data_IF_837319041286
#
_entry.id   IF_837319041286
#
_cell.length_a   1.000
_cell.length_b   1.000
_cell.length_c   1.000
_cell.angle_alpha   90.00
_cell.angle_beta   90.00
_cell.angle_gamma   90.00
#
_symmetry.space_group_name_H-M   'P 1'
#
loop_
_entity.id
_entity.type
_entity.pdbx_description
1 polymer ?
#
# COMPACT_ATOMS: atom_id res chain seq x y z
N UNK A 1 -11.03 6.83 -16.70
CA UNK A 1 -9.72 6.39 -16.82
C UNK A 1 -9.23 6.11 -15.33
N UNK A 2 -10.15 5.15 -14.35
CA UNK A 2 -9.33 5.19 -12.79
C UNK A 2 -8.70 4.18 -12.54
N UNK A 3 -6.97 4.57 -13.02
CA UNK A 3 -6.18 3.70 -12.14
C UNK A 3 -5.63 4.41 -11.10
N UNK A 4 -6.13 3.39 -10.04
CA UNK A 4 -5.92 4.44 -9.02
C UNK A 4 -4.43 2.92 -8.06
N UNK A 5 -3.68 3.40 -7.47
CA UNK A 5 -2.88 2.60 -6.65
C UNK A 5 -2.95 3.05 -5.37
N UNK A 6 -2.75 1.50 -4.59
CA UNK A 6 -3.19 1.32 -3.06
C UNK A 6 -2.04 1.05 -2.48
N UNK A 7 -1.09 1.92 -1.99
CA UNK A 7 -0.15 1.70 -1.20
C UNK A 7 0.24 2.04 0.21
N UNK A 8 -0.68 2.50 0.87
CA UNK A 8 -1.02 2.38 2.43
C UNK A 8 -2.33 2.23 3.14
N UNK A 9 -2.06 1.88 4.18
CA UNK A 9 -3.09 1.86 5.07
C UNK A 9 -4.14 2.95 5.36
N UNK A 10 -3.75 4.04 5.36
CA UNK A 10 -4.43 5.76 5.49
C UNK A 10 -5.07 6.13 4.26
N UNK A 11 -4.52 5.20 2.92
CA UNK A 11 -5.42 4.94 1.44
C UNK A 11 -6.71 4.30 1.63
N UNK A 12 -7.09 3.73 2.51
CA UNK A 12 -7.87 2.91 2.83
C UNK A 12 -9.11 3.76 3.17
N UNK A 13 -9.12 4.93 4.06
CA UNK A 13 -10.28 6.00 3.93
C UNK A 13 -10.22 6.90 2.83
N UNK A 14 -9.61 7.18 2.20
CA UNK A 14 -9.72 7.81 1.16
C UNK A 14 -9.73 7.55 0.02
N UNK A 15 -8.99 6.71 -0.36
CA UNK A 15 -9.07 5.97 -2.08
C UNK A 15 -9.35 5.08 -2.12
N UNK A 16 -8.90 3.63 -1.54
CA UNK A 16 -9.59 2.07 -1.29
C UNK A 16 -11.08 2.66 -1.09
N UNK A 17 -11.38 3.40 0.02
CA UNK A 17 -13.24 3.22 1.07
C UNK A 17 -13.86 3.87 -0.23
N UNK A 18 -13.29 3.94 -1.96
CA UNK A 18 -14.36 4.18 -2.70
C UNK A 18 -14.07 3.20 -3.88
N UNK A 19 -13.14 2.19 -3.84
CA UNK A 19 -12.75 1.96 -4.93
C UNK A 19 -13.92 0.42 -5.43
N UNK A 20 -14.84 -0.45 -4.15
CA UNK A 20 -15.56 -1.03 -4.70
C UNK A 20 -16.83 -0.75 -5.16
N UNK A 21 -17.04 0.97 -4.48
CA UNK A 21 -18.07 1.53 -5.73
C UNK A 21 -18.07 1.84 -7.11
N UNK A 22 -16.68 1.89 -7.48
CA UNK A 22 -16.37 2.35 -8.92
C UNK A 22 -16.72 1.21 -9.92
N UNK A 23 -16.50 0.63 -10.08
CA UNK A 23 -16.97 -0.69 -11.22
C UNK A 23 -18.77 -0.94 -10.97
N UNK A 24 -19.10 -0.62 -9.81
CA UNK A 24 -20.93 -0.97 -9.64
C UNK A 24 -21.42 0.01 -10.53
N UNK A 25 -20.73 1.40 -10.49
CA UNK A 25 -21.14 2.17 -10.88
C UNK A 25 -20.78 3.14 -12.46
N UNK A 26 -19.48 2.73 -12.86
CA UNK A 26 -18.58 2.80 -13.73
C UNK A 26 -18.34 2.16 -14.13
N UNK A 27 -18.56 1.85 -15.79
CA UNK A 27 -17.58 0.32 -16.36
C UNK A 27 -16.27 0.39 -16.48
N UNK A 28 -15.55 0.27 -15.09
CA UNK A 28 -14.25 0.81 -15.10
C UNK A 28 -13.79 -0.74 -14.64
N UNK A 29 -12.09 -0.84 -14.93
CA UNK A 29 -11.35 -2.27 -14.07
C UNK A 29 -10.55 -1.41 -13.31
N UNK A 30 -10.09 -2.27 -12.33
CA UNK A 30 -9.10 -1.71 -10.90
C UNK A 30 -7.77 -2.76 -11.66
N UNK A 31 -6.87 -1.66 -11.34
CA UNK A 31 -5.21 -2.56 -11.60
C UNK A 31 -4.74 -2.13 -10.89
N UNK A 32 -3.42 -3.50 -10.46
CA UNK A 32 -2.74 -3.90 -9.32
C UNK A 32 -1.69 -4.49 -9.21
N UNK A 33 -1.32 -4.89 -8.21
CA UNK A 33 -0.92 -5.88 -7.73
C UNK A 33 -1.81 -7.50 -7.39
N UNK A 34 -1.02 -8.56 -7.56
CA UNK A 34 -2.35 -9.49 -6.49
C UNK A 34 -2.21 -9.32 -5.30
N UNK A 35 -1.36 -9.36 -5.14
CA UNK A 35 -1.50 -9.26 -3.24
C UNK A 35 -1.64 -7.88 -2.88
N UNK A 36 -2.21 -6.87 -3.81
CA UNK A 36 -2.95 -5.40 -3.23
C UNK A 36 -4.28 -5.83 -3.66
N UNK A 37 -4.99 -6.60 -4.49
CA UNK A 37 -5.92 -7.24 -4.60
C UNK A 37 -6.50 -8.45 -3.70
N UNK A 38 -5.25 -9.34 -3.19
CA UNK A 38 -6.14 -9.87 -1.85
C UNK A 38 -6.09 -9.42 -0.31
N UNK A 39 -5.34 -8.64 -0.47
CA UNK A 39 -5.30 -7.61 0.87
C UNK A 39 -5.98 -6.46 1.17
N UNK A 40 -6.90 -5.65 -0.12
CA UNK A 40 -7.74 -5.11 -0.69
C UNK A 40 -9.11 -5.92 -0.55
N UNK A 41 -9.33 -6.78 -0.53
CA UNK A 41 -10.76 -7.90 -0.59
C UNK A 41 -10.71 -7.63 1.12
N UNK A 42 -9.85 -8.40 1.35
CA UNK A 42 -9.85 -8.61 3.27
C UNK A 42 -10.19 -7.34 4.12
N UNK A 43 -9.53 -6.30 3.56
CA UNK A 43 -9.75 -4.90 4.29
C UNK A 43 -11.30 -4.54 3.84
N UNK A 44 -11.33 -4.58 2.74
CA UNK A 44 -13.21 -4.43 2.59
C UNK A 44 -14.07 -4.99 3.26
N UNK A 45 -13.84 -6.46 3.19
CA UNK A 45 -14.55 -7.32 3.89
C UNK A 45 -15.13 -6.77 5.95
N UNK A 46 -13.59 -6.64 6.03
CA UNK A 46 -13.28 -6.07 7.49
C UNK A 46 -14.01 -4.62 7.64
N UNK A 47 -13.58 -3.60 6.54
CA UNK A 47 -14.76 -2.56 6.42
C UNK A 47 -16.28 -2.39 6.51
N UNK A 48 -16.46 -3.20 6.11
CA UNK A 48 -17.76 -3.81 6.39
C UNK A 48 -18.48 -4.01 7.05
N UNK A 49 -17.88 -5.49 8.03
CA UNK A 49 -18.38 -5.46 8.94
C UNK A 49 -18.16 -4.76 10.23
N UNK A 50 -17.21 -3.98 10.24
CA UNK A 50 -17.39 -3.03 11.25
C UNK A 50 -18.08 -1.82 11.15
N UNK A 51 -18.38 -1.46 10.20
CA UNK A 51 -19.31 -0.55 9.52
C UNK A 51 -21.01 -0.96 10.02
N UNK A 52 -21.32 -2.73 9.60
CA UNK A 52 -22.51 -3.30 10.01
C UNK A 52 -22.70 -3.13 11.60
N UNK A 53 -21.62 -3.10 12.67
CA UNK A 53 -21.59 -3.20 14.11
C UNK A 53 -21.84 -1.65 14.47
N UNK A 54 -21.48 -1.05 14.03
CA UNK A 54 -21.04 0.78 14.16
C UNK A 54 -22.05 1.53 13.98
N UNK A 55 -22.67 0.82 13.20
CA UNK A 55 -24.10 1.49 12.75
C UNK A 55 -23.68 2.78 12.02
N UNK A 56 -22.27 3.22 10.98
CA UNK A 56 -22.18 3.94 9.98
C UNK A 56 -22.49 3.74 8.62
N UNK A 57 -22.70 4.55 7.56
CA UNK A 57 -23.50 3.98 6.48
C UNK A 57 -21.92 3.96 5.42
N UNK A 58 -21.54 2.84 4.86
CA UNK A 58 -20.56 2.98 3.66
C UNK A 58 -21.13 3.26 2.34
N UNK A 59 -20.41 3.82 0.91
CA UNK A 59 -21.31 4.29 0.20
C UNK A 59 -21.41 3.07 -0.83
N UNK A 60 -21.06 1.57 -0.54
CA UNK A 60 -20.87 0.43 -1.14
C UNK A 60 -21.41 -0.56 -0.25
N UNK A 61 -21.87 -1.82 -0.84
CA UNK A 61 -21.55 -2.96 0.01
C UNK A 61 -21.35 -4.28 -0.34
N UNK A 62 -21.71 -5.13 -0.07
CA UNK A 62 -20.91 -6.64 -0.42
C UNK A 62 -20.79 -6.77 -1.54
N UNK A 63 -21.95 -6.96 -2.39
CA UNK A 63 -22.00 -7.14 -3.59
C UNK A 63 -20.95 -5.79 -4.49
N UNK A 64 -20.73 -4.79 -3.96
CA UNK A 64 -19.51 -4.10 -4.69
C UNK A 64 -18.18 -4.46 -4.53
N UNK A 65 -17.94 -4.98 -3.37
CA UNK A 65 -17.02 -5.58 -2.96
C UNK A 65 -16.42 -6.83 -4.14
N UNK A 66 -17.38 -8.14 -4.50
CA UNK A 66 -17.21 -8.93 -5.36
C UNK A 66 -17.27 -8.41 -6.84
N UNK A 67 -17.90 -7.46 -7.52
CA UNK A 67 -17.64 -6.60 -8.30
C UNK A 67 -16.74 -5.98 -8.39
N UNK A 68 -15.93 -5.45 -7.88
CA UNK A 68 -14.82 -4.35 -7.28
C UNK A 68 -13.82 -6.39 -7.57
N UNK A 69 -13.71 -7.18 -6.96
CA UNK A 69 -12.68 -8.35 -7.25
C UNK A 69 -13.10 -8.61 -8.93
N UNK A 70 -13.92 -9.02 -9.34
CA UNK A 70 -14.12 -9.43 -10.61
C UNK A 70 -13.60 -8.33 -11.77
N UNK A 71 -13.55 -7.35 -11.81
CA UNK A 71 -13.30 -6.10 -12.01
C UNK A 71 -11.29 -6.39 -11.96
N UNK A 72 -10.94 -6.82 -11.04
CA UNK A 72 -9.55 -6.75 -10.87
C UNK A 72 -8.71 -7.29 -12.00
N UNK A 73 -8.05 -6.31 -12.46
CA UNK A 73 -6.91 -6.69 -13.59
C UNK A 73 -5.57 -7.00 -12.60
N UNK A 74 -4.47 -8.32 -12.36
CA UNK A 74 -3.46 -8.06 -11.72
C UNK A 74 -1.70 -8.16 -13.21
N UNK A 75 -1.13 -6.80 -12.71
CA UNK A 75 -0.19 -6.49 -12.95
C UNK A 75 1.26 -7.59 -12.19
N UNK A 76 2.54 -7.76 -12.75
CA UNK A 76 3.43 -8.17 -12.51
C UNK A 76 4.33 -6.37 -12.01
N UNK A 77 5.03 -6.83 -10.71
CA UNK A 77 6.15 -5.28 -11.23
C UNK A 77 7.32 -5.26 -12.35
N UNK A 78 7.31 -4.19 -13.04
CA UNK A 78 8.35 -4.01 -14.43
C UNK A 78 6.97 -4.60 -15.55
N UNK A 79 6.32 -5.06 -15.19
CA UNK A 79 5.51 -5.60 -17.05
C UNK A 79 4.87 -4.29 -16.92
N UNK A 80 4.31 -3.91 -18.19
CA UNK A 80 4.22 -2.84 -18.76
C UNK A 80 2.74 -3.41 -19.81
N UNK A 81 1.49 -2.62 -19.55
CA UNK A 81 0.36 -2.88 -20.56
C UNK A 81 -0.48 -1.80 -21.02
N UNK A 82 -0.90 -2.05 -21.87
CA UNK A 82 -1.50 -0.66 -22.50
C UNK A 82 -2.98 -0.34 -21.82
N UNK A 83 -3.18 1.11 -21.91
CA UNK A 83 -4.22 1.87 -21.76
C UNK A 83 -4.93 2.92 -22.73
N UNK A 84 -5.75 2.63 -23.47
CA UNK A 84 -5.68 3.58 -24.65
C UNK A 84 -4.34 4.02 -25.76
N UNK A 85 -4.23 5.58 -25.23
CA UNK A 85 -2.19 5.94 -25.98
C UNK A 85 -1.82 5.98 -24.78
N UNK A 86 -1.66 5.36 -23.49
CA UNK A 86 -0.73 5.36 -22.79
C UNK A 86 -0.16 3.54 -22.03
N UNK A 87 1.06 4.00 -21.82
CA UNK A 87 1.84 2.77 -21.59
C UNK A 87 2.30 3.09 -19.95
N UNK A 88 1.36 1.76 -19.43
CA UNK A 88 1.39 1.73 -17.70
C UNK A 88 2.67 1.03 -17.22
N UNK A 89 2.81 1.08 -16.26
CA UNK A 89 3.81 0.37 -15.55
C UNK A 89 4.01 0.48 -14.02
N UNK A 90 3.68 -1.11 -13.30
CA UNK A 90 4.38 -0.95 -11.82
C UNK A 90 5.19 -1.50 -11.64
N UNK A 91 6.25 -0.21 -10.49
CA UNK A 91 7.71 -0.81 -10.21
C UNK A 91 7.42 -0.53 -8.05
N UNK A 92 8.55 -1.19 -7.96
CA UNK A 92 8.31 -1.33 -6.25
C UNK A 92 8.67 -0.33 -5.26
N UNK A 93 7.80 0.14 -4.70
CA UNK A 93 7.51 0.92 -3.85
C UNK A 93 8.04 0.92 -2.56
N UNK A 94 8.62 -0.28 -2.09
CA UNK A 94 9.59 -0.65 -1.28
C UNK A 94 8.50 -0.40 0.35
N UNK A 95 7.28 0.55 0.23
CA UNK A 95 6.74 0.75 1.85
C UNK A 95 5.94 -0.56 2.40
N UNK A 96 5.23 -1.04 1.79
CA UNK A 96 4.34 -2.28 2.22
C UNK A 96 4.76 -3.64 1.25
N UNK A 97 4.32 -4.97 1.56
CA UNK A 97 4.13 -6.01 0.34
C UNK A 97 2.82 -5.54 -0.72
N UNK A 98 3.16 -5.43 -2.23
CA UNK A 98 2.20 -5.41 -2.83
C UNK A 98 1.90 -3.81 -3.32
N UNK A 99 2.79 -2.65 -2.73
CA UNK A 99 2.88 -1.62 -2.79
C UNK A 99 3.63 -1.33 -3.97
N UNK A 100 3.37 -0.09 -5.02
CA UNK A 100 3.78 0.26 -6.43
C UNK A 100 3.72 1.32 -6.85
N UNK A 101 5.02 1.83 -7.24
CA UNK A 101 4.87 3.42 -8.00
C UNK A 101 4.30 2.97 -9.76
N UNK A 102 3.50 4.18 -10.00
CA UNK A 102 2.80 3.68 -11.05
C UNK A 102 3.40 4.97 -12.09
N UNK A 103 4.07 4.08 -13.18
CA UNK A 103 4.39 5.23 -14.32
C UNK A 103 3.44 4.85 -15.02
N UNK A 104 2.93 6.57 -16.16
CA UNK A 104 2.59 6.70 -17.32
C UNK A 104 2.97 7.24 -18.37
N UNK A 105 3.18 6.37 -19.68
CA UNK A 105 4.16 7.01 -20.25
C UNK A 105 3.49 6.94 -21.64
N UNK A 106 3.37 8.15 -22.37
CA UNK A 106 2.64 9.25 -23.45
C UNK A 106 4.15 8.63 -24.84
N UNK A 107 3.79 9.16 -25.89
CA UNK A 107 5.02 9.17 -26.79
C UNK A 107 6.23 9.89 -26.57
N UNK A 108 5.64 11.00 -25.57
CA UNK A 108 6.63 11.96 -25.39
C UNK A 108 7.19 12.42 -24.27
N UNK A 109 5.74 11.81 -22.89
CA UNK A 109 5.95 12.29 -21.87
C UNK A 109 5.74 10.90 -20.65
N UNK A 110 7.18 11.19 -19.59
CA UNK A 110 6.77 10.01 -18.42
C UNK A 110 6.16 11.19 -17.29
N UNK A 111 5.03 10.43 -16.59
CA UNK A 111 4.47 10.59 -15.41
C UNK A 111 4.65 9.50 -14.51
N UNK A 112 5.26 10.16 -13.16
CA UNK A 112 5.51 9.11 -11.95
C UNK A 112 4.63 9.44 -11.01
N UNK A 113 3.74 8.53 -10.52
CA UNK A 113 3.12 8.53 -9.12
C UNK A 113 3.83 7.64 -8.06
N UNK A 114 4.42 8.18 -6.75
CA UNK A 114 5.20 7.18 -6.36
C UNK A 114 4.41 6.51 -5.11
N UNK A 115 2.76 7.18 -5.00
CA UNK A 115 2.22 6.57 -3.50
C UNK A 115 3.08 7.13 -2.48
N UNK A 116 2.96 6.35 -1.60
CA UNK A 116 4.15 5.98 -0.25
C UNK A 116 4.65 4.91 -0.71
N UNK A 117 6.75 5.51 -0.59
CA UNK A 117 7.31 4.92 -0.87
C UNK A 117 8.52 4.96 0.20
N UNK A 118 9.82 3.22 0.17
CA UNK A 118 10.39 3.78 1.21
C UNK A 118 11.58 3.16 0.12
N UNK A 119 13.25 4.05 0.11
CA UNK A 119 14.03 3.23 -0.58
C UNK A 119 14.92 2.31 0.40
N UNK A 120 14.58 2.17 1.55
CA UNK A 120 15.61 1.16 2.01
C UNK A 120 14.87 -0.29 1.63
N UNK A 121 15.84 -1.26 1.97
CA UNK A 121 15.26 -2.79 1.79
C UNK A 121 14.64 -3.18 3.38
N UNK A 122 13.72 -3.90 3.41
CA UNK A 122 12.98 -4.58 4.79
C UNK A 122 12.82 -5.89 4.43
N UNK A 123 12.77 -6.94 5.62
CA UNK A 123 12.54 -8.07 5.30
C UNK A 123 11.74 -8.60 4.44
N UNK A 124 10.29 -8.22 4.14
CA UNK A 124 9.32 -8.14 3.60
C UNK A 124 9.39 -7.79 2.05
N UNK A 125 9.83 -6.51 1.84
CA UNK A 125 10.12 -5.62 0.05
C UNK A 125 11.35 -4.97 0.27
N UNK A 126 11.89 -5.47 -1.00
CA UNK A 126 12.89 -4.05 -1.88
C UNK A 126 12.42 -2.80 -1.84
N UNK A 127 13.43 -2.20 -1.33
CA UNK A 127 13.27 -0.85 -1.42
C UNK A 127 13.04 -0.01 -2.54
N UNK A 128 12.09 1.37 -2.97
CA UNK A 128 12.19 1.75 -4.47
C UNK A 128 13.16 2.27 -5.03
N UNK A 129 13.42 1.92 -6.26
CA UNK A 129 14.51 1.93 -7.02
C UNK A 129 14.44 3.97 -8.03
N UNK A 130 15.11 5.29 -8.06
CA UNK A 130 14.73 6.31 -8.93
C UNK A 130 14.20 5.48 -10.03
N UNK A 131 13.25 6.02 -10.62
CA UNK A 131 12.72 6.33 -12.27
C UNK A 131 12.57 7.74 -12.61
N UNK A 132 13.22 7.68 -13.48
CA UNK A 132 13.49 9.19 -14.63
C UNK A 132 11.99 9.08 -14.83
N UNK A 133 11.90 11.06 -14.67
CA UNK A 133 10.43 11.13 -15.19
C UNK A 133 10.04 12.65 -15.89
N UNK A 134 9.06 13.16 -16.76
CA UNK A 134 9.67 14.37 -16.98
C UNK A 134 8.27 15.24 -16.00
N UNK A 135 7.07 14.27 -15.14
CA UNK A 135 6.51 14.92 -14.27
C UNK A 135 6.36 13.83 -13.18
N UNK A 136 6.97 14.29 -11.45
CA UNK A 136 6.61 13.17 -10.29
C UNK A 136 5.58 14.10 -9.14
N UNK A 137 4.50 13.60 -9.02
CA UNK A 137 3.76 13.10 -7.96
C UNK A 137 4.49 12.22 -6.91
N UNK A 138 5.69 13.28 -5.96
CA UNK A 138 5.85 12.70 -4.70
C UNK A 138 5.34 13.03 -3.23
N UNK A 139 5.15 11.88 -2.73
CA UNK A 139 4.76 12.06 -1.26
C UNK A 139 5.62 12.93 -0.43
N UNK A 140 5.00 13.42 0.65
CA UNK A 140 6.78 14.43 1.40
C UNK A 140 6.10 14.36 2.68
N UNK A 141 5.77 13.02 3.13
CA UNK A 141 5.07 12.84 4.77
C UNK A 141 6.98 12.70 6.18
N UNK A 142 7.94 12.70 5.71
CA UNK A 142 8.74 12.79 5.87
C UNK A 142 10.35 14.24 5.26
N UNK A 143 9.44 14.91 4.31
CA UNK A 143 9.85 16.12 3.80
C UNK A 143 10.70 16.84 4.47
N UNK A 144 12.50 17.02 4.76
CA UNK A 144 12.89 17.90 5.36
C UNK A 144 13.40 17.16 6.92
N UNK A 145 12.92 16.24 6.86
CA UNK A 145 13.79 15.07 8.16
C UNK A 145 14.47 13.91 7.66
N UNK A 146 15.72 13.31 8.53
CA UNK A 146 16.36 12.70 8.31
C UNK A 146 16.07 11.92 8.74
N UNK A 147 16.09 10.41 8.54
CA UNK A 147 15.63 9.13 9.44
C UNK A 147 16.95 8.79 10.13
N UNK A 148 17.01 8.35 11.43
CA UNK A 148 18.07 7.60 12.20
C UNK A 148 18.96 6.64 11.71
N UNK A 149 20.20 6.33 12.22
CA UNK A 149 20.40 4.91 11.31
C UNK A 149 19.43 3.64 11.80
N UNK A 150 19.19 2.67 10.86
CA UNK A 150 17.83 2.00 11.03
C UNK A 150 18.80 0.48 12.29
N UNK A 151 20.09 0.19 11.58
CA UNK A 151 20.12 -0.86 12.36
C UNK A 151 20.26 -0.07 14.26
N UNK A 152 21.07 0.84 14.53
CA UNK A 152 20.74 1.54 15.59
C UNK A 152 19.64 1.34 16.45
N UNK A 153 18.35 1.90 15.85
CA UNK A 153 17.37 2.22 15.93
C UNK A 153 16.81 0.25 16.74
N UNK A 154 17.33 0.07 15.66
CA UNK A 154 16.72 -1.64 15.61
C UNK A 154 16.83 -2.01 16.98
N UNK A 155 18.09 -1.64 17.40
CA UNK A 155 18.77 -2.23 18.03
C UNK A 155 18.71 -1.49 19.47
N UNK A 156 18.50 -0.38 20.04
CA UNK A 156 17.85 0.01 20.91
C UNK A 156 16.33 -0.31 21.25
N UNK A 157 15.74 -0.41 20.04
CA UNK A 157 13.96 -1.00 20.18
C UNK A 157 13.84 -2.66 20.72
N UNK A 158 14.95 -3.61 20.19
CA UNK A 158 15.50 -4.30 20.85
C UNK A 158 15.79 -4.43 22.25
N UNK A 159 16.46 -3.69 23.05
CA UNK A 159 17.13 -3.79 24.27
C UNK A 159 16.09 -3.08 25.02
N UNK A 160 15.56 -2.21 24.85
CA UNK A 160 14.34 -2.24 25.29
C UNK A 160 13.33 -2.73 25.90
N UNK A 161 12.68 -3.57 24.93
CA UNK A 161 12.04 -4.72 24.95
C UNK A 161 12.35 -5.67 26.19
N UNK A 162 13.89 -6.20 26.23
CA UNK A 162 14.40 -6.90 26.93
C UNK A 162 14.23 -6.09 28.37
N UNK A 163 14.79 -4.67 28.45
CA UNK A 163 14.72 -4.10 29.82
C UNK A 163 13.61 -4.02 30.54
N UNK A 164 12.36 -4.25 29.62
CA UNK A 164 11.10 -3.91 30.31
C UNK A 164 10.58 -5.33 30.88
N UNK A 165 10.70 -5.96 29.90
CA UNK A 165 10.32 -7.71 29.86
C UNK A 165 11.38 -8.28 31.10
N UNK A 166 12.38 -8.11 31.42
CA UNK A 166 12.94 -8.75 32.37
C UNK A 166 12.60 -8.26 33.79
N UNK A 167 12.00 -6.82 33.89
CA UNK A 167 11.60 -6.83 34.92
C UNK A 167 9.64 -7.30 34.96
N UNK A 168 9.52 -8.11 34.23
CA UNK A 168 7.96 -8.58 34.36
C UNK A 168 6.93 -7.31 33.85
N UNK A 169 7.39 -6.21 32.94
CA UNK A 169 6.41 -5.54 32.20
C UNK A 169 6.06 -6.07 31.41
N UNK A 170 5.00 -5.30 30.23
CA UNK A 170 4.25 -5.21 29.17
C UNK A 170 4.86 -4.18 28.46
N UNK A 171 5.50 -5.09 26.91
CA UNK A 171 5.43 -3.56 26.03
C UNK A 171 4.19 -3.69 25.28
N UNK A 172 3.84 -2.47 24.85
CA UNK A 172 2.62 -2.34 23.98
C UNK A 172 3.43 -1.49 22.24
N UNK A 173 3.27 -2.11 21.30
CA UNK A 173 3.98 -1.68 19.89
C UNK A 173 2.74 -1.22 19.36
N UNK A 174 2.34 -0.25 19.21
CA UNK A 174 1.17 -0.08 17.89
C UNK A 174 2.06 0.18 16.47
N UNK A 175 1.31 -1.43 15.95
CA UNK A 175 1.99 -1.34 14.28
C UNK A 175 0.35 -2.09 13.47
N UNK A 176 0.17 -1.66 12.58
CA UNK A 176 -0.67 -1.75 11.25
C UNK A 176 -0.62 -3.35 10.64
N UNK A 177 -1.75 -3.02 10.88
CA UNK A 177 -2.51 -4.85 10.36
C UNK A 177 -1.13 -5.24 8.67
N UNK A 178 -1.29 -4.61 7.89
CA UNK A 178 -0.66 -4.62 6.85
C UNK A 178 1.33 -4.37 6.92
N UNK A 179 2.06 -4.92 7.21
CA UNK A 179 3.53 -4.83 7.06
C UNK A 179 3.88 -4.73 8.12
N UNK A 180 3.90 -3.88 8.82
CA UNK A 180 4.68 -3.34 9.80
C UNK A 180 4.58 -4.54 11.30
N UNK A 181 3.36 -5.33 11.60
CA UNK A 181 2.75 -6.12 12.11
C UNK A 181 3.73 -7.33 11.56
N UNK A 182 4.11 -7.46 10.53
CA UNK A 182 4.46 -8.63 10.11
C UNK A 182 6.34 -8.60 10.24
N UNK A 183 6.85 -7.71 9.85
CA UNK A 183 8.08 -6.97 10.26
C UNK A 183 8.56 -7.30 11.67
N UNK A 184 7.74 -7.04 12.65
CA UNK A 184 8.05 -6.90 13.92
C UNK A 184 7.97 -8.50 14.16
N UNK A 185 6.98 -9.39 13.44
CA UNK A 185 6.65 -10.67 14.03
C UNK A 185 8.03 -11.90 13.41
N UNK A 186 8.65 -10.83 12.11
CA UNK A 186 10.13 -11.68 11.63
C UNK A 186 11.53 -11.77 12.48
N UNK A 187 11.68 -10.27 13.09
CA UNK A 187 12.60 -10.14 13.95
C UNK A 187 12.26 -11.13 15.12
N UNK A 188 12.04 -12.03 15.73
CA UNK A 188 11.48 -12.54 16.67
C UNK A 188 11.92 -14.43 16.19
N UNK A 189 12.44 -14.73 14.84
CA UNK A 189 13.01 -15.81 14.08
C UNK A 189 14.45 -15.18 13.69
#
# INVERSE_FOLDING_TARGET
IGVRLVGSEMCIRDSLGMAPWLPSNYNTNLHGTKLTSEISRMMWNDCYKISSIESYPLPWDKRDIDLAMDSWITHEFEESWQQEDWTLSLSRAGHIPGAGMLSLETHDKRVLFTGDFDTRDSPLTKGAKPIDSDILFIEGTYGGKNHADQSLELQRFIDDIIRVTDKGGTVLIPAFANGRTQDLSLIHI
#
